data_IF_440465652648
#
_entry.id   IF_440465652648
#
_cell.length_a   1.000
_cell.length_b   1.000
_cell.length_c   1.000
_cell.angle_alpha   90.00
_cell.angle_beta   90.00
_cell.angle_gamma   90.00
#
_symmetry.space_group_name_H-M   'P 1'
#
loop_
_entity.id
_entity.type
_entity.pdbx_description
1 polymer ?
#
# COMPACT_ATOMS: atom_id res chain seq x y z
N UNK A 1 -33.64 1.97 0.50
CA UNK A 1 -33.17 2.65 0.71
C UNK A 1 -33.28 3.67 -0.90
N UNK A 2 -33.34 4.59 -0.62
CA UNK A 2 -32.83 5.80 -2.10
C UNK A 2 -31.87 6.09 -2.80
N UNK A 3 -32.02 5.65 -3.79
CA UNK A 3 -30.67 6.19 -4.90
C UNK A 3 -29.64 7.13 -4.27
N UNK A 4 -30.31 8.22 -4.13
CA UNK A 4 -29.48 8.96 -3.30
C UNK A 4 -28.42 8.69 -2.25
N UNK A 5 -29.28 8.07 -1.21
CA UNK A 5 -28.84 6.95 -0.21
C UNK A 5 -27.69 6.66 -0.62
N UNK A 6 -28.04 5.71 -1.32
CA UNK A 6 -26.89 4.97 -1.86
C UNK A 6 -25.58 5.55 -2.65
N UNK A 7 -25.74 6.24 -3.59
CA UNK A 7 -24.57 7.10 -4.22
C UNK A 7 -23.82 7.49 -3.12
N UNK A 8 -24.69 7.87 -2.03
CA UNK A 8 -23.98 8.57 -0.76
C UNK A 8 -22.81 7.59 -0.08
N UNK A 9 -23.86 6.65 0.39
CA UNK A 9 -22.56 5.78 0.95
C UNK A 9 -21.75 4.88 0.64
N UNK A 10 -21.61 4.47 -1.14
CA UNK A 10 -20.81 4.19 -2.18
C UNK A 10 -19.47 5.01 -2.42
N UNK A 11 -20.10 6.45 -2.26
CA UNK A 11 -18.72 7.47 -2.32
C UNK A 11 -18.24 7.79 -1.02
N UNK A 12 -18.90 7.44 0.34
CA UNK A 12 -18.00 7.55 1.41
C UNK A 12 -17.37 6.66 1.80
N UNK A 13 -17.57 5.10 1.26
CA UNK A 13 -16.59 3.76 1.14
C UNK A 13 -15.45 3.94 0.15
N UNK A 14 -15.67 4.98 -0.73
CA UNK A 14 -15.06 4.87 -1.55
C UNK A 14 -13.59 5.98 -1.01
N UNK A 15 -13.91 7.00 -0.60
CA UNK A 15 -13.20 8.61 0.20
C UNK A 15 -12.65 7.57 1.32
N UNK A 16 -13.31 7.09 1.83
CA UNK A 16 -12.77 6.18 3.31
C UNK A 16 -11.54 5.60 3.04
N UNK A 17 -11.49 5.03 1.88
CA UNK A 17 -10.57 3.90 0.86
C UNK A 17 -9.31 4.66 0.87
N UNK A 18 -9.40 5.68 0.26
CA UNK A 18 -8.21 6.58 -0.61
C UNK A 18 -7.56 7.06 0.93
N UNK A 19 -7.92 7.27 1.79
CA UNK A 19 -7.00 7.86 3.41
C UNK A 19 -6.28 6.28 3.95
N UNK A 20 -6.12 4.53 3.55
CA UNK A 20 -5.39 3.79 3.49
C UNK A 20 -4.41 3.74 2.77
N UNK A 21 -4.35 4.46 1.86
CA UNK A 21 -3.07 4.17 0.73
C UNK A 21 -1.39 4.87 1.70
N UNK A 22 -1.57 5.51 2.54
CA UNK A 22 -0.29 5.77 3.45
C UNK A 22 -0.13 4.89 4.62
N UNK A 23 -1.41 4.12 5.12
CA UNK A 23 -1.14 2.80 5.61
C UNK A 23 -0.27 1.39 4.88
N UNK A 24 -0.90 1.70 4.07
CA UNK A 24 -0.69 0.35 2.87
C UNK A 24 1.10 0.68 2.41
N UNK A 25 1.25 2.17 2.45
CA UNK A 25 3.20 2.24 2.13
C UNK A 25 3.59 1.79 3.14
N UNK A 26 3.31 1.92 4.61
CA UNK A 26 3.81 2.37 5.52
C UNK A 26 4.58 0.80 5.54
N UNK A 27 2.98 -0.06 5.74
CA UNK A 27 3.41 -1.65 5.64
C UNK A 27 3.75 -1.79 4.80
N UNK A 28 4.28 -1.83 3.11
CA UNK A 28 5.13 -2.02 2.31
C UNK A 28 6.75 -1.83 2.73
N UNK A 29 6.89 -0.72 2.73
CA UNK A 29 8.30 -0.13 2.85
C UNK A 29 8.73 -0.74 4.47
N UNK A 30 7.89 -1.61 5.81
CA UNK A 30 8.07 -1.72 6.40
C UNK A 30 8.80 -3.65 6.28
N UNK A 31 7.87 -3.76 5.41
CA UNK A 31 7.69 -5.43 4.86
C UNK A 31 9.36 -5.75 3.98
N UNK A 32 9.54 -4.27 2.95
CA UNK A 32 11.02 -4.34 2.09
C UNK A 32 12.35 -4.40 3.15
N UNK A 33 12.20 -3.38 4.54
CA UNK A 33 12.72 -3.61 5.06
C UNK A 33 13.48 -4.95 6.50
N UNK A 34 12.35 -5.45 6.04
CA UNK A 34 12.33 -6.65 6.65
C UNK A 34 12.70 -7.75 5.74
N UNK A 35 12.48 -7.74 5.05
CA UNK A 35 13.22 -9.16 3.59
C UNK A 35 14.78 -8.73 3.27
N UNK A 36 15.24 -7.15 3.27
CA UNK A 36 16.55 -6.86 3.52
C UNK A 36 16.87 -7.81 4.19
N UNK A 37 16.56 -7.39 6.08
CA UNK A 37 17.28 -8.18 6.98
C UNK A 37 17.34 -9.58 6.53
N UNK A 38 16.41 -10.60 5.89
CA UNK A 38 16.56 -12.01 5.33
C UNK A 38 17.34 -11.69 5.39
N UNK A 39 17.29 -11.41 4.13
CA UNK A 39 18.44 -11.62 3.16
C UNK A 39 20.11 -11.47 3.69
N UNK A 40 20.26 -10.23 4.68
CA UNK A 40 21.46 -10.25 5.40
C UNK A 40 21.81 -11.48 6.16
N UNK A 41 20.91 -11.74 6.87
CA UNK A 41 20.90 -13.05 7.50
C UNK A 41 21.07 -14.32 6.57
N UNK A 42 20.74 -14.17 5.56
CA UNK A 42 20.92 -15.81 4.53
C UNK A 42 22.90 -15.27 4.51
N UNK A 43 23.16 -14.09 4.04
CA UNK A 43 24.37 -14.07 3.38
C UNK A 43 25.24 -14.08 5.04
N UNK A 44 25.22 -14.23 5.98
CA UNK A 44 25.94 -14.22 7.37
C UNK A 44 25.89 -15.75 7.47
N UNK A 45 25.24 -16.45 7.21
CA UNK A 45 25.19 -17.96 7.48
C UNK A 45 26.10 -18.82 6.30
N UNK A 46 25.61 -18.09 5.16
CA UNK A 46 26.87 -18.76 4.12
C UNK A 46 28.36 -18.52 4.15
N UNK A 47 28.77 -17.17 5.21
CA UNK A 47 30.22 -17.11 5.18
C UNK A 47 30.60 -17.80 5.69
N UNK A 48 31.84 -18.04 5.38
CA UNK A 48 33.24 -19.28 5.46
C UNK A 48 33.39 -18.89 6.82
N UNK A 49 33.01 -19.57 7.96
CA UNK A 49 33.37 -19.36 9.33
C UNK A 49 34.39 -20.14 9.69
N UNK A 50 35.75 -18.92 9.79
CA UNK A 50 37.54 -19.64 10.39
C UNK A 50 36.98 -20.79 10.64
N UNK A 51 37.52 -21.71 9.90
CA UNK A 51 37.86 -22.79 11.11
C UNK A 51 38.94 -22.52 12.08
N UNK A 52 38.61 -22.70 12.90
CA UNK A 52 39.44 -22.65 14.42
C UNK A 52 39.75 -24.51 14.95
N UNK A 53 41.16 -24.49 14.63
CA UNK A 53 42.00 -25.59 14.87
C UNK A 53 42.30 -26.28 15.95
N UNK A 54 40.78 -25.37 17.11
CA UNK A 54 41.37 -26.18 18.78
C UNK A 54 39.91 -26.68 19.23
N UNK A 55 39.10 -27.26 18.71
CA UNK A 55 37.95 -28.38 19.33
C UNK A 55 37.64 -29.06 18.43
N UNK A 56 38.19 -30.31 18.36
CA UNK A 56 37.64 -31.49 17.91
C UNK A 56 35.88 -32.25 18.11
N UNK A 57 35.06 -31.13 17.79
CA UNK A 57 33.69 -31.24 18.02
C UNK A 57 33.29 -30.59 16.73
N UNK A 58 32.81 -31.38 15.56
CA UNK A 58 32.18 -31.18 14.15
C UNK A 58 30.49 -30.85 14.80
N UNK A 59 30.30 -30.03 15.72
CA UNK A 59 28.33 -30.28 16.08
C UNK A 59 28.05 -29.63 14.87
N UNK A 60 27.73 -30.60 13.83
CA UNK A 60 26.08 -30.91 13.02
C UNK A 60 25.84 -29.93 11.98
N UNK A 61 26.09 -29.78 10.88
CA UNK A 61 25.38 -29.14 9.99
C UNK A 61 24.18 -29.29 9.57
N UNK A 62 23.77 -30.07 10.23
CA UNK A 62 21.61 -30.32 10.01
C UNK A 62 20.73 -28.81 10.76
N UNK A 63 21.49 -28.27 11.97
CA UNK A 63 21.01 -27.40 12.25
C UNK A 63 20.66 -25.65 11.46
N UNK A 64 21.88 -26.22 10.52
CA UNK A 64 21.88 -24.61 9.58
C UNK A 64 20.67 -24.63 8.49
N UNK A 65 20.80 -26.23 7.99
CA UNK A 65 19.63 -25.96 7.13
C UNK A 65 18.39 -25.86 7.67
N UNK A 66 17.79 -26.34 8.97
CA UNK A 66 16.88 -26.32 9.45
C UNK A 66 16.61 -24.35 9.54
N UNK A 67 17.62 -23.77 10.07
CA UNK A 67 17.63 -22.39 10.23
C UNK A 67 17.15 -21.50 9.00
N UNK A 68 18.39 -22.00 7.88
CA UNK A 68 17.83 -21.57 6.56
C UNK A 68 16.28 -21.86 6.04
N UNK A 69 16.03 -22.90 5.79
CA UNK A 69 14.37 -23.44 5.73
C UNK A 69 13.08 -22.05 5.98
N UNK A 70 13.45 -21.96 8.05
CA UNK A 70 12.16 -20.99 8.49
C UNK A 70 12.75 -19.43 8.17
N UNK A 71 14.22 -19.26 7.42
CA UNK A 71 14.17 -17.65 6.61
C UNK A 71 13.56 -17.97 5.63
N UNK A 72 13.70 -18.78 4.43
CA UNK A 72 13.09 -18.93 3.37
C UNK A 72 11.39 -18.89 3.63
N UNK A 73 11.08 -19.36 5.02
CA UNK A 73 9.46 -19.50 5.00
C UNK A 73 9.48 -18.24 5.21
N UNK A 74 9.87 -17.34 6.06
CA UNK A 74 9.32 -16.20 6.13
C UNK A 74 9.60 -15.36 5.42
N UNK A 75 10.85 -15.08 4.64
CA UNK A 75 10.78 -14.42 3.21
C UNK A 75 9.57 -15.15 2.53
N UNK A 76 9.03 -15.70 2.21
CA UNK A 76 8.15 -16.03 1.14
C UNK A 76 6.74 -15.63 2.03
N UNK A 77 6.31 -15.41 2.96
CA UNK A 77 5.36 -15.04 3.87
C UNK A 77 5.48 -13.59 3.85
N UNK A 78 6.78 -13.05 3.83
CA UNK A 78 6.72 -11.03 4.06
C UNK A 78 6.41 -10.85 2.32
N UNK A 79 7.25 -11.57 1.64
CA UNK A 79 6.43 -11.59 -0.21
C UNK A 79 5.41 -11.17 -0.10
N UNK A 80 4.66 -12.39 -0.32
CA UNK A 80 3.09 -12.58 0.14
C UNK A 80 2.21 -11.10 0.63
N UNK A 81 2.77 -10.91 2.07
CA UNK A 81 2.52 -9.73 2.15
C UNK A 81 2.16 -8.30 1.54
N UNK A 82 3.71 -8.27 1.04
CA UNK A 82 4.53 -6.97 0.20
C UNK A 82 3.29 -7.21 -0.65
N UNK A 83 3.34 -8.17 -1.75
CA UNK A 83 2.19 -8.02 -2.75
C UNK A 83 0.97 -7.43 -2.58
N UNK A 84 -0.01 -8.28 -1.31
CA UNK A 84 -1.47 -7.94 -0.62
C UNK A 84 -0.92 -6.26 -0.22
N UNK A 85 -0.44 -5.31 -0.01
CA UNK A 85 0.06 -4.39 0.90
C UNK A 85 0.14 -3.98 -0.87
N UNK A 86 0.77 -3.60 -1.79
CA UNK A 86 1.00 -3.32 -3.20
C UNK A 86 -0.09 -3.12 -3.95
N UNK A 87 -1.20 -4.49 -4.08
CA UNK A 87 -2.14 -4.54 -4.51
C UNK A 87 -3.07 -3.48 -4.11
N UNK A 88 -3.38 -3.72 -2.79
CA UNK A 88 -3.99 -2.22 -1.99
C UNK A 88 -3.88 -1.69 -2.72
N UNK A 89 -3.08 -1.23 -2.43
CA UNK A 89 -1.93 0.43 -3.10
C UNK A 89 -2.43 1.24 -4.96
N UNK A 90 -2.53 0.04 -5.42
CA UNK A 90 -2.88 0.11 -6.76
C UNK A 90 -4.25 -0.08 -6.77
N UNK A 91 -5.12 -0.43 -6.42
CA UNK A 91 -6.55 -0.31 -6.24
C UNK A 91 -6.95 1.20 -5.70
N UNK A 92 -6.70 1.70 -5.39
CA UNK A 92 -6.42 2.76 -4.56
C UNK A 92 -6.11 3.85 -5.94
N UNK A 93 -5.05 3.36 -6.19
CA UNK A 93 -4.25 4.27 -7.82
C UNK A 93 -5.13 4.33 -8.64
N UNK A 94 -5.63 3.39 -8.93
CA UNK A 94 -6.52 3.07 -9.67
C UNK A 94 -8.38 3.68 -9.59
N UNK A 95 -8.58 4.04 -8.51
CA UNK A 95 -9.75 4.94 -8.09
C UNK A 95 -9.54 5.91 -8.41
N UNK A 96 -8.24 6.50 -8.45
CA UNK A 96 -7.76 8.11 -8.28
C UNK A 96 -7.86 8.44 -9.98
N UNK A 97 -6.62 7.35 -10.35
CA UNK A 97 -7.02 7.66 -12.12
C UNK A 97 -7.96 7.19 -12.75
N UNK A 98 -9.20 6.99 -12.13
CA UNK A 98 -10.48 6.88 -12.85
C UNK A 98 -11.43 7.86 -12.95
N UNK A 99 -10.67 9.29 -12.01
CA UNK A 99 -11.22 10.84 -12.12
C UNK A 99 -10.50 11.46 -13.25
N UNK A 100 -11.48 12.30 -14.34
CA UNK A 100 -11.57 12.54 -15.59
C UNK A 100 -11.37 14.07 -15.73
N UNK A 101 -11.64 15.02 -14.52
CA UNK A 101 -11.09 16.03 -14.62
C UNK A 101 -9.53 15.80 -14.13
N UNK A 102 -8.64 15.98 -15.13
CA UNK A 102 -7.03 15.97 -14.38
C UNK A 102 -6.67 17.05 -12.92
N UNK A 103 -7.55 18.17 -13.06
CA UNK A 103 -6.97 19.01 -11.84
C UNK A 103 -7.37 17.95 -10.98
N UNK A 104 -9.20 17.70 -10.52
CA UNK A 104 -9.18 17.64 -9.35
C UNK A 104 -8.03 16.00 -9.09
N UNK A 105 -8.03 15.34 -10.61
CA UNK A 105 -7.03 14.00 -9.66
C UNK A 105 -5.67 14.62 -9.14
N UNK A 106 -5.25 15.32 -9.70
CA UNK A 106 -3.72 16.33 -9.26
C UNK A 106 -4.15 16.43 -7.42
N UNK A 107 -5.10 17.35 -7.41
CA UNK A 107 -5.31 17.35 -5.84
C UNK A 107 -5.45 16.08 -4.83
N UNK A 108 -6.34 15.20 -5.38
CA UNK A 108 -6.49 13.93 -4.98
C UNK A 108 -5.13 13.06 -4.77
N UNK A 109 -3.95 13.05 -6.05
CA UNK A 109 -2.69 12.22 -5.95
C UNK A 109 -1.84 12.97 -4.52
N UNK A 110 -1.66 14.47 -4.53
CA UNK A 110 -1.02 14.73 -3.90
C UNK A 110 -1.59 14.99 -2.31
N UNK A 111 -3.13 14.82 -2.07
CA UNK A 111 -3.35 14.44 -0.94
C UNK A 111 -3.32 13.18 -0.23
N UNK A 112 -3.55 12.53 -1.08
CA UNK A 112 -3.74 10.59 -0.76
C UNK A 112 -2.49 10.06 -1.14
N UNK A 113 -1.66 10.33 -1.97
CA UNK A 113 -0.36 9.70 -2.06
C UNK A 113 0.67 10.03 -1.54
N UNK A 114 0.70 11.50 -1.67
CA UNK A 114 1.74 12.38 -1.23
C UNK A 114 1.77 13.00 -0.09
N UNK A 115 0.74 12.81 0.45
CA UNK A 115 0.29 12.99 1.92
C UNK A 115 0.44 14.91 2.01
N UNK A 116 -0.40 15.28 0.82
CA UNK A 116 0.28 16.98 1.34
C UNK A 116 -0.96 17.39 2.42
N UNK A 117 -0.71 18.45 3.04
CA UNK A 117 -1.94 18.72 3.88
C UNK A 117 -3.36 19.29 3.34
N UNK A 118 -4.30 19.23 4.02
CA UNK A 118 -5.13 20.09 3.87
C UNK A 118 -5.39 21.87 3.24
N UNK A 119 -4.29 22.17 4.19
CA UNK A 119 -4.03 23.50 4.32
C UNK A 119 -3.39 23.64 3.96
N UNK A 120 -2.03 23.29 3.08
CA UNK A 120 -1.08 23.33 1.81
C UNK A 120 -2.53 23.35 0.75
N UNK A 121 -2.88 22.58 0.33
CA UNK A 121 -3.97 22.37 -0.67
C UNK A 121 -4.86 23.43 -0.83
N UNK A 122 -5.58 23.85 0.52
CA UNK A 122 -6.56 24.92 0.47
C UNK A 122 -5.71 26.25 -0.01
N UNK A 123 -4.57 26.70 0.23
CA UNK A 123 -3.95 27.62 0.05
C UNK A 123 -3.37 27.26 -1.50
N UNK A 124 -2.77 26.20 -2.09
CA UNK A 124 -2.37 25.70 -3.16
C UNK A 124 -3.58 26.25 -4.27
N UNK A 125 -4.18 26.01 -4.45
CA UNK A 125 -6.02 26.16 -5.38
C UNK A 125 -6.83 27.23 -4.64
N UNK A 126 -6.31 28.29 -3.70
CA UNK A 126 -7.05 29.51 -3.41
C UNK A 126 -8.59 28.99 -2.93
N UNK A 127 -8.78 27.83 -2.54
CA UNK A 127 -10.18 27.87 -1.61
C UNK A 127 -10.04 27.07 -0.58
N UNK A 128 -11.64 26.79 0.37
CA UNK A 128 -11.49 25.75 1.24
C UNK A 128 -11.47 24.61 1.21
N UNK A 129 -11.11 24.02 2.37
CA UNK A 129 -11.10 22.89 2.33
C UNK A 129 -12.29 21.73 2.02
N UNK A 130 -13.60 22.37 2.32
CA UNK A 130 -14.67 22.32 2.14
C UNK A 130 -14.84 22.01 0.71
N UNK A 131 -14.40 22.58 -0.39
CA UNK A 131 -14.61 22.54 -1.40
C UNK A 131 -13.93 21.62 -2.06
N UNK A 132 -12.51 21.90 -1.36
CA UNK A 132 -11.54 20.54 -2.63
C UNK A 132 -12.18 19.11 -2.12
N UNK A 133 -12.83 18.72 -0.75
CA UNK A 133 -13.55 17.57 -0.38
C UNK A 133 -14.65 17.09 -1.56
N UNK A 134 -15.35 18.43 -1.56
CA UNK A 134 -16.71 18.32 -2.28
C UNK A 134 -16.34 18.17 -3.55
N UNK A 135 -15.37 18.45 -4.40
CA UNK A 135 -15.13 18.47 -5.55
C UNK A 135 -14.39 16.73 -5.72
N UNK A 136 -13.92 16.26 -4.97
CA UNK A 136 -13.25 15.01 -5.28
C UNK A 136 -14.53 13.85 -5.12
N UNK A 137 -15.17 13.78 -4.02
CA UNK A 137 -16.40 13.45 -3.84
C UNK A 137 -17.40 13.55 -4.73
N UNK A 138 -17.84 14.27 -5.26
CA UNK A 138 -18.35 14.73 -6.88
C UNK A 138 -18.24 13.91 -8.04
N UNK A 139 -16.59 13.66 -7.87
CA UNK A 139 -16.02 12.54 -9.26
C UNK A 139 -15.91 11.19 -8.81
N UNK A 140 -15.91 10.76 -7.51
CA UNK A 140 -16.05 9.26 -7.03
C UNK A 140 -17.34 9.18 -7.37
N UNK A 141 -18.33 9.93 -6.95
CA UNK A 141 -20.21 9.54 -7.47
C UNK A 141 -20.14 9.45 -8.47
N UNK A 142 -19.74 9.99 -9.24
CA UNK A 142 -19.99 9.70 -10.88
C UNK A 142 -19.63 8.41 -11.21
N UNK A 143 -18.65 7.64 -10.77
CA UNK A 143 -18.44 6.21 -10.82
C UNK A 143 -19.70 5.73 -10.62
N UNK A 144 -20.63 6.28 -9.88
CA UNK A 144 -21.77 4.82 -9.33
C UNK A 144 -22.68 5.43 -10.38
N UNK A 145 -22.92 6.96 -10.63
CA UNK A 145 -23.85 7.04 -12.04
C UNK A 145 -23.75 6.54 -13.23
N UNK A 146 -22.89 5.67 -13.60
CA UNK A 146 -22.47 5.30 -14.87
C UNK A 146 -22.91 4.00 -14.84
N UNK A 147 -22.85 3.15 -13.68
CA UNK A 147 -23.24 1.40 -13.84
C UNK A 147 -24.69 0.96 -14.05
N UNK A 148 -25.58 2.26 -14.47
CA UNK A 148 -26.83 1.91 -14.97
C UNK A 148 -27.36 1.86 -16.44
N UNK A 149 -26.52 2.50 -17.42
CA UNK A 149 -26.83 3.11 -18.82
C UNK A 149 -26.61 2.26 -20.27
N UNK A 150 -26.27 0.63 -19.41
CA UNK A 150 -26.36 -0.71 -20.01
C UNK A 150 -27.62 -1.29 -19.99
N UNK A 151 -28.97 -0.82 -19.37
CA UNK A 151 -29.96 -1.97 -19.68
C UNK A 151 -31.18 -0.99 -20.51
N UNK A 152 -30.99 -0.98 -21.40
CA UNK A 152 -32.22 -0.63 -22.24
C UNK A 152 -32.17 -1.20 -23.57
#
# INVERSE_FOLDING_TARGET
MDRKDYIRAKTDILWSKLYNYRRFNTEYLFLQDELAKLDEKVKDLQKPKGISLSDDRVQNPKSQDTILLEIFTKQKQVEKEMLLAFGKMSEIRTIINLIEDDDIKGIAIKKFINDVSWDELAHEYCCDRGTLVYKIKKELSKFLHFSQCEKD
#
